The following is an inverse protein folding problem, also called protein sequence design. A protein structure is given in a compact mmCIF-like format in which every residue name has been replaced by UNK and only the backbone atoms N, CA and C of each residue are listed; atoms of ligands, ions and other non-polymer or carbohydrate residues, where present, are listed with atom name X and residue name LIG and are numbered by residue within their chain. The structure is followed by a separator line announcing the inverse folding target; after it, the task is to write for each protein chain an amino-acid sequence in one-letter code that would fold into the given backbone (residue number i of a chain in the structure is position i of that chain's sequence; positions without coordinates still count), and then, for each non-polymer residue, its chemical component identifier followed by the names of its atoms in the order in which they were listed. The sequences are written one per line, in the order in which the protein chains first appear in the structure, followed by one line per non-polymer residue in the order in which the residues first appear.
data_IF_410716151885
#
_entry.id   IF_410716151885
#
_cell.length_a   1.000
_cell.length_b   1.000
_cell.length_c   1.000
_cell.angle_alpha   90.00
_cell.angle_beta   90.00
_cell.angle_gamma   90.00
#
_symmetry.space_group_name_H-M   'P 1'
#
loop_
_entity.id
_entity.type
_entity.pdbx_description
1 polymer ?
#
# COMPACT_ATOMS: atom_id res chain seq x y z
N UNK A 1 12.43 18.65 -32.92
CA UNK A 1 13.34 20.04 -31.78
C UNK A 1 12.37 19.86 -30.39
N UNK A 2 11.08 19.89 -30.62
CA UNK A 2 10.35 19.79 -28.84
C UNK A 2 10.64 18.77 -28.32
N UNK A 3 11.64 17.03 -28.32
CA UNK A 3 11.49 16.47 -27.64
C UNK A 3 13.12 16.79 -26.72
N UNK A 4 13.69 17.82 -27.07
CA UNK A 4 14.77 18.25 -26.04
C UNK A 4 14.97 18.38 -24.98
N UNK A 5 13.32 19.36 -24.61
CA UNK A 5 12.90 20.02 -23.42
C UNK A 5 11.33 19.20 -22.52
N UNK A 6 12.17 17.75 -22.71
CA UNK A 6 11.79 17.00 -21.25
C UNK A 6 12.73 17.04 -20.54
N UNK A 7 12.09 17.94 -19.66
CA UNK A 7 12.94 17.89 -18.58
C UNK A 7 13.88 16.42 -18.31
N UNK A 8 15.48 16.59 -17.79
CA UNK A 8 15.55 15.83 -17.13
C UNK A 8 14.71 15.60 -15.68
N UNK A 9 14.49 14.48 -15.67
CA UNK A 9 14.23 14.05 -14.15
C UNK A 9 14.97 14.77 -13.05
N UNK A 10 14.71 15.41 -12.14
CA UNK A 10 14.96 15.97 -11.08
C UNK A 10 15.34 14.67 -10.03
N UNK A 11 17.12 15.12 -10.77
CA UNK A 11 18.00 13.58 -10.00
C UNK A 11 18.35 14.30 -9.24
N UNK A 12 18.36 14.00 -8.06
CA UNK A 12 18.85 14.51 -7.00
C UNK A 12 20.06 13.65 -5.74
N UNK A 13 19.50 12.76 -6.01
CA UNK A 13 19.80 11.63 -5.31
C UNK A 13 20.39 9.99 -5.41
N UNK A 14 19.95 9.76 -6.85
CA UNK A 14 20.76 8.48 -7.67
C UNK A 14 22.04 8.30 -7.13
N UNK A 15 23.10 9.68 -6.98
CA UNK A 15 24.45 8.68 -6.52
C UNK A 15 24.93 8.83 -5.10
N UNK A 16 23.66 9.09 -4.03
CA UNK A 16 24.34 8.53 -2.62
C UNK A 16 24.25 7.57 -2.51
N UNK A 17 24.35 6.89 -1.46
CA UNK A 17 24.62 5.92 -0.49
C UNK A 17 23.49 5.35 0.39
N UNK A 18 22.92 4.20 -0.48
CA UNK A 18 21.86 3.21 0.30
C UNK A 18 21.21 4.30 1.79
N UNK A 19 21.84 4.30 2.74
CA UNK A 19 22.22 4.32 4.22
C UNK A 19 21.60 6.33 4.10
N UNK A 20 21.74 7.16 3.17
CA UNK A 20 21.33 8.70 3.05
C UNK A 20 20.13 8.30 2.13
N UNK A 21 19.46 7.33 1.55
CA UNK A 21 18.73 7.67 0.46
C UNK A 21 17.38 7.15 1.64
N UNK A 22 17.47 6.18 2.66
CA UNK A 22 16.85 5.34 3.52
C UNK A 22 16.62 6.34 4.73
N UNK A 23 17.69 7.23 5.30
CA UNK A 23 17.67 8.73 5.82
C UNK A 23 16.83 9.48 5.66
N UNK A 24 17.07 9.53 4.55
CA UNK A 24 16.10 10.87 3.67
C UNK A 24 14.46 10.12 3.55
N UNK A 25 14.27 9.09 3.33
CA UNK A 25 13.25 8.33 3.18
C UNK A 25 12.62 8.61 4.56
N UNK A 26 12.95 8.51 5.68
CA UNK A 26 12.41 8.19 6.67
C UNK A 26 12.05 9.68 7.57
N UNK A 27 12.85 10.71 7.30
CA UNK A 27 13.34 11.86 7.31
C UNK A 27 12.09 12.55 7.32
N UNK A 28 11.94 12.61 5.64
CA UNK A 28 11.07 13.17 4.97
C UNK A 28 9.79 12.24 5.45
N UNK A 29 9.13 10.92 5.80
CA UNK A 29 8.06 10.54 5.64
C UNK A 29 7.43 10.95 7.62
N UNK A 30 8.69 11.05 8.21
CA UNK A 30 8.44 11.83 9.78
C UNK A 30 7.74 13.34 9.31
N UNK A 31 8.72 14.37 9.01
CA UNK A 31 8.22 15.20 8.37
C UNK A 31 6.77 15.34 7.82
N UNK A 32 6.23 14.79 6.90
CA UNK A 32 4.96 15.04 6.32
C UNK A 32 4.00 14.50 7.11
N UNK A 33 4.57 12.84 8.07
CA UNK A 33 3.54 12.70 8.86
C UNK A 33 3.16 13.38 9.84
N UNK A 34 4.43 14.19 10.32
CA UNK A 34 4.09 15.10 11.27
C UNK A 34 3.26 16.40 11.30
N UNK A 35 3.40 17.05 9.86
CA UNK A 35 2.55 18.39 8.99
C UNK A 35 0.78 17.76 8.92
N UNK A 36 0.91 16.96 8.46
CA UNK A 36 -0.46 16.25 7.98
C UNK A 36 -0.85 15.76 9.23
N UNK A 37 -0.11 15.39 10.00
CA UNK A 37 -0.94 15.32 11.65
C UNK A 37 -1.29 16.29 12.62
N UNK A 38 -0.46 17.26 12.32
CA UNK A 38 -0.87 18.58 12.77
C UNK A 38 -1.77 19.63 12.19
N UNK A 39 -2.37 19.33 10.79
CA UNK A 39 -3.73 19.72 10.13
C UNK A 39 -5.04 19.05 10.11
N UNK A 40 -4.78 17.69 11.11
CA UNK A 40 -6.08 17.35 11.59
C UNK A 40 -6.57 15.92 10.51
N UNK A 41 -5.26 16.34 9.35
CA UNK A 41 -5.63 15.41 7.60
C UNK A 41 -6.15 14.07 8.64
N UNK A 42 -7.54 13.01 7.92
CA UNK A 42 -7.31 12.02 8.31
C UNK A 42 -6.80 11.18 7.23
N UNK A 43 -6.04 9.76 7.42
CA UNK A 43 -4.65 9.08 7.32
C UNK A 43 -3.67 10.03 6.94
N UNK A 44 -3.20 10.99 8.21
CA UNK A 44 -1.72 11.53 8.27
C UNK A 44 -0.66 10.77 8.37
N UNK A 45 -0.44 9.55 8.96
CA UNK A 45 0.31 8.38 8.78
C UNK A 45 0.45 7.43 7.64
N UNK A 46 -0.49 7.42 6.85
CA UNK A 46 -0.27 6.91 5.44
C UNK A 46 -0.08 7.47 4.24
N UNK A 47 -0.31 8.75 4.54
CA UNK A 47 -0.16 9.84 3.23
C UNK A 47 1.27 10.39 3.30
N UNK A 48 1.92 10.55 4.65
CA UNK A 48 3.13 11.18 4.99
C UNK A 48 3.73 10.23 4.36
N UNK A 49 4.32 8.95 4.41
CA UNK A 49 5.34 8.03 4.19
C UNK A 49 5.04 8.03 2.77
N UNK A 50 3.98 8.12 1.82
CA UNK A 50 3.53 7.70 0.53
C UNK A 50 4.32 9.06 -0.21
N UNK A 51 4.02 10.05 0.45
CA UNK A 51 4.37 11.10 0.07
C UNK A 51 5.98 10.83 -0.25
N UNK A 52 6.79 11.29 1.00
CA UNK A 52 8.00 11.00 1.01
C UNK A 52 8.78 9.94 0.29
N UNK A 53 7.98 9.01 -0.10
CA UNK A 53 8.55 7.65 -1.09
C UNK A 53 8.09 8.34 -2.62
N UNK A 54 7.49 8.82 -2.89
CA UNK A 54 6.92 9.67 -4.29
C UNK A 54 8.44 10.61 -4.82
N UNK A 55 8.74 11.58 -3.03
CA UNK A 55 9.64 12.54 -3.63
C UNK A 55 11.13 12.23 -3.74
N UNK A 56 11.17 10.50 -3.31
CA UNK A 56 12.32 10.02 -2.92
C UNK A 56 12.86 9.18 -4.71
N UNK A 57 11.79 9.13 -4.55
CA UNK A 57 11.63 7.62 -6.07
C UNK A 57 11.84 8.73 -7.25
N UNK A 58 11.09 9.53 -7.42
CA UNK A 58 11.28 10.65 -8.37
C UNK A 58 12.38 11.52 -7.94
N UNK A 59 13.16 11.42 -6.97
CA UNK A 59 14.54 11.95 -6.95
C UNK A 59 15.28 11.24 -7.37
N UNK A 60 15.40 9.97 -8.06
CA UNK A 60 16.14 8.93 -8.84
C UNK A 60 16.61 7.71 -7.72
N UNK A 61 16.14 8.18 -6.57
CA UNK A 61 16.38 6.44 -4.99
C UNK A 61 16.21 5.45 -6.10
N UNK A 62 17.08 4.04 -5.30
CA UNK A 62 16.77 2.79 -6.08
C UNK A 62 17.04 2.43 -4.28
N UNK A 63 15.67 2.12 -3.46
CA UNK A 63 16.18 1.44 -1.80
C UNK A 63 15.55 -0.28 -2.89
N UNK A 64 16.27 -1.27 -2.80
CA UNK A 64 16.24 -2.68 -3.05
C UNK A 64 15.67 -3.05 -1.44
N UNK A 65 14.08 -2.85 -1.40
CA UNK A 65 13.74 -4.13 -0.62
C UNK A 65 14.36 -5.56 -0.68
N UNK A 66 14.68 -5.93 -0.05
CA UNK A 66 15.24 -7.46 0.26
C UNK A 66 14.09 -8.51 0.35
N UNK A 67 13.47 -9.45 -0.36
CA UNK A 67 12.25 -10.52 -0.03
C UNK A 67 12.06 -11.06 1.08
N UNK A 68 13.04 -11.00 2.39
CA UNK A 68 12.98 -11.39 3.45
C UNK A 68 12.81 -10.91 4.39
N UNK A 69 13.27 -9.12 4.16
CA UNK A 69 12.65 -7.93 5.26
C UNK A 69 11.05 -7.72 4.59
N UNK A 70 10.42 -7.49 3.49
CA UNK A 70 9.33 -7.22 2.70
C UNK A 70 8.01 -8.62 3.24
N UNK A 71 8.13 -9.45 3.37
CA UNK A 71 7.37 -10.54 3.70
C UNK A 71 7.13 -10.52 5.07
N UNK A 72 7.57 -10.63 6.04
CA UNK A 72 7.07 -10.27 7.62
C UNK A 72 6.47 -8.98 7.56
N UNK A 73 6.64 -7.98 6.57
CA UNK A 73 5.64 -6.96 6.85
C UNK A 73 4.36 -7.24 6.46
N UNK A 74 4.02 -7.84 5.13
CA UNK A 74 2.95 -8.38 4.81
C UNK A 74 2.22 -9.25 5.38
N UNK A 75 2.68 -10.20 6.37
CA UNK A 75 2.14 -10.58 7.36
C UNK A 75 1.52 -9.88 8.55
N UNK A 76 2.34 -9.16 8.75
CA UNK A 76 1.78 -7.78 10.17
C UNK A 76 0.61 -7.23 9.12
N UNK A 77 0.25 -6.16 7.86
CA UNK A 77 -0.49 -5.93 7.51
C UNK A 77 -1.43 -6.50 7.33
N UNK A 78 -1.48 -8.15 6.69
CA UNK A 78 -2.42 -9.21 6.97
C UNK A 78 -3.13 -9.35 8.33
N UNK A 79 -2.62 -9.33 9.22
CA UNK A 79 -2.96 -9.31 10.86
C UNK A 79 -4.00 -8.17 10.92
N UNK A 80 -3.34 -7.05 11.00
CA UNK A 80 -3.85 -5.68 10.97
C UNK A 80 -5.37 -5.75 10.35
N UNK A 81 -5.07 -5.60 8.30
CA UNK A 81 -6.72 -6.21 7.76
C UNK A 81 -7.72 -6.98 8.47
N UNK A 82 -7.13 -8.22 9.15
CA UNK A 82 -8.03 -9.08 10.07
C UNK A 82 -8.63 -8.80 10.98
N UNK A 83 -7.57 -8.10 12.09
CA UNK A 83 -8.52 -7.51 13.04
C UNK A 83 -9.62 -6.11 12.45
N UNK A 84 -9.08 -5.90 11.87
CA UNK A 84 -10.65 -4.45 10.91
C UNK A 84 -11.57 -4.93 10.84
N UNK A 85 -11.67 -6.11 10.08
CA UNK A 85 -12.54 -7.13 9.91
C UNK A 85 -14.03 -7.81 11.23
N UNK A 86 -14.78 -7.00 11.16
CA UNK A 86 -15.91 -7.73 12.38
C UNK A 86 -16.46 -8.97 11.69
N UNK A 87 -16.50 -9.82 12.43
CA UNK A 87 -17.33 -11.32 12.21
C UNK A 87 -18.97 -10.87 10.82
N UNK A 88 -19.83 -9.96 11.96
CA UNK A 88 -20.69 -9.69 10.17
C UNK A 88 -19.74 -9.39 9.07
N UNK A 89 -19.06 -8.96 8.69
CA UNK A 89 -18.33 -8.18 7.36
C UNK A 89 -18.26 -9.56 6.60
N UNK A 90 -17.14 -10.57 7.48
CA UNK A 90 -16.96 -11.82 7.00
C UNK A 90 -18.03 -12.71 6.13
N UNK A 91 -19.18 -13.23 7.11
CA UNK A 91 -20.63 -13.38 6.43
C UNK A 91 -20.72 -12.69 5.99
N UNK A 92 -21.17 -11.49 5.34
CA UNK A 92 -21.49 -10.91 3.97
C UNK A 92 -20.83 -10.67 2.79
N UNK A 93 -19.47 -10.93 3.46
CA UNK A 93 -18.50 -11.60 2.20
C UNK A 93 -18.91 -12.61 1.90
N UNK A 94 -18.95 -13.55 2.41
CA UNK A 94 -19.26 -15.15 2.01
C UNK A 94 -20.67 -15.27 1.10
N UNK A 95 -21.26 -14.77 1.47
CA UNK A 95 -22.63 -14.63 0.72
C UNK A 95 -23.06 -13.63 -0.35
N UNK A 96 -22.15 -12.49 -0.18
CA UNK A 96 -22.05 -11.61 -1.48
C UNK A 96 -21.26 -11.80 -2.47
N UNK A 97 -20.36 -12.65 -2.10
CA UNK A 97 -18.70 -12.93 -3.13
C UNK A 97 -19.01 -12.54 -4.15
N UNK A 98 -19.84 -12.88 -5.02
CA UNK A 98 -20.03 -13.02 -6.50
C UNK A 98 -20.15 -10.91 -6.82
N UNK A 99 -20.69 -10.28 -5.54
CA UNK A 99 -20.81 -8.83 -6.21
C UNK A 99 -19.73 -8.22 -6.08
N UNK A 100 -18.63 -8.26 -5.09
CA UNK A 100 -17.28 -8.10 -4.53
C UNK A 100 -16.33 -8.49 -5.88
N UNK A 101 -16.62 -9.58 -6.12
CA UNK A 101 -15.67 -10.29 -6.94
C UNK A 101 -16.26 -9.48 -8.50
N UNK A 102 -17.30 -9.33 -8.86
CA UNK A 102 -17.90 -7.98 -9.87
C UNK A 102 -17.31 -6.79 -9.74
N UNK A 103 -17.17 -6.24 -8.47
CA UNK A 103 -16.98 -4.92 -8.47
C UNK A 103 -15.24 -4.84 -8.63
N UNK A 104 -14.37 -5.76 -8.22
CA UNK A 104 -13.21 -6.14 -8.57
C UNK A 104 -12.83 -6.34 -9.79
N UNK A 105 -13.30 -6.90 -10.75
CA UNK A 105 -13.94 -7.09 -12.41
C UNK A 105 -13.70 -5.86 -13.12
N UNK A 106 -15.15 -4.78 -12.67
CA UNK A 106 -15.45 -3.97 -13.34
C UNK A 106 -14.28 -3.12 -13.20
N UNK A 107 -14.24 -2.92 -12.06
CA UNK A 107 -12.60 -1.94 -11.54
C UNK A 107 -11.37 -2.14 -12.29
N UNK A 108 -10.91 -3.86 -12.97
CA UNK A 108 -9.91 -4.02 -13.64
C UNK A 108 -10.35 -3.78 -15.25
N UNK A 109 -11.20 -4.46 -15.65
CA UNK A 109 -12.19 -3.29 -17.04
C UNK A 109 -11.47 -2.17 -16.88
N UNK A 110 -12.35 -1.39 -15.88
CA UNK A 110 -12.16 -0.24 -16.45
C UNK A 110 -11.10 0.76 -16.50
N UNK A 111 -10.11 0.58 -15.70
CA UNK A 111 -8.40 0.64 -15.39
C UNK A 111 -7.72 -0.03 -16.92
N UNK A 112 -7.79 -1.10 -16.95
CA UNK A 112 -7.69 -1.82 -18.68
C UNK A 112 -8.08 -0.56 -19.70
N UNK A 113 -9.58 -0.22 -19.76
CA UNK A 113 -9.76 0.45 -20.73
C UNK A 113 -9.19 1.89 -20.58
N UNK A 114 -8.76 2.77 -19.60
CA UNK A 114 -8.47 3.90 -19.51
C UNK A 114 -6.91 3.68 -19.91
N UNK A 115 -6.40 2.67 -19.55
CA UNK A 115 -4.84 2.13 -19.93
C UNK A 115 -4.86 2.39 -21.79
N UNK A 116 -5.81 1.77 -22.17
CA UNK A 116 -5.70 1.43 -23.52
C UNK A 116 -5.85 2.86 -24.12
N UNK A 117 -6.75 3.68 -23.31
CA UNK A 117 -7.36 5.15 -24.02
C UNK A 117 -5.91 5.85 -23.60
N UNK A 118 -5.20 5.93 -22.96
CA UNK A 118 -4.04 6.67 -22.76
C UNK A 118 -2.30 6.46 -23.28
N UNK A 119 -2.84 5.21 -23.63
CA UNK A 119 -1.63 4.72 -25.07
C UNK A 119 -2.07 4.77 -26.52
N UNK A 120 -3.45 5.02 -26.92
CA UNK A 120 -4.08 5.55 -28.32
C UNK A 120 -3.95 6.88 -28.07
N UNK A 121 -3.96 7.64 -26.93
CA UNK A 121 -3.63 9.39 -26.77
C UNK A 121 -2.30 9.63 -26.96
N UNK A 122 -0.86 8.53 -27.30
CA UNK A 122 0.24 9.11 -26.77
C UNK A 122 0.53 9.95 -25.71
N UNK A 123 -0.35 9.97 -24.65
CA UNK A 123 -0.09 10.91 -23.52
C UNK A 123 0.85 10.35 -22.63
N UNK A 124 2.00 8.97 -22.77
CA UNK A 124 2.93 8.68 -22.10
C UNK A 124 4.21 8.00 -23.04
N UNK A 125 5.07 7.82 -23.43
CA UNK A 125 5.90 6.65 -23.94
C UNK A 125 5.37 5.33 -24.02
N UNK A 126 5.08 4.64 -25.07
CA UNK A 126 5.01 3.10 -25.31
C UNK A 126 4.05 2.69 -23.86
N UNK A 127 4.39 1.77 -23.40
CA UNK A 127 3.24 1.08 -22.97
C UNK A 127 3.31 1.18 -21.12
N UNK A 128 3.81 2.88 -21.21
CA UNK A 128 4.10 2.99 -19.50
C UNK A 128 2.50 3.55 -19.09
N UNK A 129 1.90 4.54 -19.71
CA UNK A 129 0.35 4.42 -19.54
C UNK A 129 -0.27 3.21 -18.73
N UNK A 130 -0.01 1.87 -19.62
CA UNK A 130 -0.97 1.08 -19.37
C UNK A 130 -0.55 -0.20 -17.93
N UNK A 131 1.17 0.09 -18.14
CA UNK A 131 1.21 -0.50 -16.69
C UNK A 131 0.99 0.77 -15.60
N UNK A 132 0.91 1.86 -15.89
CA UNK A 132 1.35 2.70 -14.70
C UNK A 132 -0.44 2.55 -13.88
N UNK A 133 -1.77 2.62 -14.93
CA UNK A 133 -2.73 2.61 -14.50
C UNK A 133 -3.43 1.23 -14.19
N UNK A 134 -2.90 0.38 -14.71
CA UNK A 134 -3.08 -1.12 -14.02
C UNK A 134 -3.11 -1.27 -12.78
N UNK A 135 -4.42 -2.10 -12.25
CA UNK A 135 -4.44 -2.32 -10.77
C UNK A 135 -2.94 -3.48 -10.72
N UNK A 136 -2.63 -3.28 -8.94
CA UNK A 136 -1.69 -4.28 -9.07
C UNK A 136 -0.48 -4.51 -8.17
N UNK A 137 0.26 -5.34 -7.89
CA UNK A 137 1.56 -4.94 -6.65
C UNK A 137 2.71 -4.17 -7.39
N UNK A 138 2.75 -2.96 -7.01
CA UNK A 138 3.69 -2.31 -7.15
C UNK A 138 4.84 -2.85 -8.39
N UNK A 139 5.53 -3.58 -7.54
CA UNK A 139 6.84 -3.96 -7.53
C UNK A 139 6.45 -5.28 -8.87
N UNK A 140 5.24 -5.86 -8.90
CA UNK A 140 5.33 -7.26 -10.32
C UNK A 140 5.07 -5.73 -11.62
N UNK A 141 4.53 -4.76 -11.32
CA UNK A 141 4.30 -3.54 -12.93
C UNK A 141 5.44 -3.46 -12.88
N UNK A 142 6.03 -3.00 -11.80
CA UNK A 142 7.36 -1.73 -12.45
C UNK A 142 8.29 -3.10 -13.36
N UNK A 143 8.10 -4.52 -12.87
CA UNK A 143 8.84 -5.19 -13.18
C UNK A 143 8.21 -5.70 -14.59
N UNK A 144 7.24 -5.80 -14.48
CA UNK A 144 6.69 -5.74 -16.16
C UNK A 144 6.99 -5.02 -17.12
N UNK A 145 6.47 -3.49 -16.73
CA UNK A 145 7.15 -2.30 -17.47
C UNK A 145 8.98 -2.37 -17.75
N UNK A 146 8.93 -2.47 -17.28
CA UNK A 146 10.97 -2.85 -16.91
C UNK A 146 11.12 -4.11 -18.62
N UNK A 147 10.56 -4.87 -18.26
CA UNK A 147 10.87 -6.25 -19.62
C UNK A 147 10.03 -5.80 -20.88
N UNK A 148 8.94 -4.82 -21.03
CA UNK A 148 8.39 -4.30 -22.07
C UNK A 148 9.27 -3.19 -22.40
N UNK A 149 9.93 -2.52 -21.88
CA UNK A 149 11.06 -1.33 -22.34
C UNK A 149 10.56 -0.11 -21.90
N UNK A 150 9.32 -0.04 -20.89
CA UNK A 150 8.78 0.92 -20.35
C UNK A 150 9.45 1.39 -19.35
N UNK A 151 9.32 2.82 -18.58
CA UNK A 151 9.86 3.51 -17.58
C UNK A 151 9.56 2.91 -16.17
N UNK A 152 10.12 2.00 -15.35
CA UNK A 152 9.62 1.60 -14.28
C UNK A 152 9.44 2.32 -13.31
N UNK A 153 10.27 3.57 -13.23
CA UNK A 153 10.43 4.68 -12.22
C UNK A 153 9.08 5.73 -12.46
N UNK A 154 9.05 5.80 -13.59
CA UNK A 154 7.30 6.27 -14.11
C UNK A 154 6.26 6.04 -13.63
N UNK A 155 6.32 4.64 -13.71
CA UNK A 155 4.80 3.58 -13.63
C UNK A 155 5.30 3.18 -11.74
N UNK A 156 5.91 3.57 -11.19
CA UNK A 156 6.32 3.03 -9.61
C UNK A 156 5.26 4.40 -9.31
N UNK A 157 6.12 6.01 -10.21
CA UNK A 157 5.24 7.38 -9.27
C UNK A 157 3.72 7.05 -9.80
N UNK A 158 3.37 6.66 -10.78
CA UNK A 158 2.07 6.71 -11.09
C UNK A 158 1.13 5.91 -10.23
N UNK A 159 1.80 4.23 -9.72
CA UNK A 159 1.06 3.03 -8.66
C UNK A 159 0.81 3.96 -7.31
N UNK A 160 1.99 4.52 -6.99
CA UNK A 160 1.86 5.37 -5.39
C UNK A 160 1.21 6.41 -5.46
N UNK A 161 1.14 7.84 -6.75
CA UNK A 161 0.61 8.58 -6.58
C UNK A 161 -1.00 8.72 -6.91
N UNK A 162 -1.49 7.23 -7.12
CA UNK A 162 -3.32 6.81 -7.30
C UNK A 162 -3.20 6.57 -6.01
N UNK A 163 -2.70 5.74 -4.70
CA UNK A 163 -2.97 5.51 -3.87
C UNK A 163 -3.16 6.70 -2.89
N UNK A 164 -2.49 7.48 -3.40
CA UNK A 164 -2.04 8.74 -2.63
C UNK A 164 -3.64 9.61 -2.78
N UNK A 165 -3.91 10.31 -3.91
CA UNK A 165 -4.78 10.94 -4.54
C UNK A 165 -6.27 10.13 -3.51
N UNK A 166 -6.37 8.69 -3.95
CA UNK A 166 -7.54 7.93 -3.62
C UNK A 166 -7.76 7.90 -2.34
N UNK A 167 -6.63 7.80 -1.55
CA UNK A 167 -6.70 7.99 0.18
C UNK A 167 -6.37 9.54 0.59
N UNK A 168 -6.72 10.29 -0.57
CA UNK A 168 -6.35 11.84 -0.29
C UNK A 168 -8.01 12.39 -0.47
N UNK A 169 -8.54 12.01 -1.44
CA UNK A 169 -9.93 12.17 -1.54
C UNK A 169 -10.93 11.69 -0.72
N UNK A 170 -10.31 10.26 -0.46
CA UNK A 170 -11.67 9.84 0.57
C UNK A 170 -11.57 10.29 2.03
N UNK A 171 -10.11 11.01 2.43
CA UNK A 171 -10.32 11.49 3.45
C UNK A 171 -10.83 12.92 3.45
N UNK A 172 -10.34 13.32 2.63
CA UNK A 172 -11.26 14.97 2.10
C UNK A 172 -12.90 14.69 2.34
N UNK A 173 -13.27 13.34 1.30
CA UNK A 173 -14.70 12.95 1.26
C UNK A 173 -15.40 13.18 2.69
N UNK A 174 -14.53 12.02 3.76
CA UNK A 174 -14.77 11.94 4.70
C UNK A 174 -15.10 12.82 5.81
N UNK A 175 -14.15 13.73 6.04
CA UNK A 175 -14.54 15.34 6.41
C UNK A 175 -15.50 15.98 6.18
N UNK A 176 -15.99 16.12 4.77
CA UNK A 176 -17.07 17.16 4.33
C UNK A 176 -18.38 16.43 4.70
N UNK A 177 -18.44 14.99 4.05
CA UNK A 177 -19.96 14.72 4.43
C UNK A 177 -19.90 13.82 5.87
N UNK A 178 -19.22 14.28 6.79
CA UNK A 178 -19.35 13.68 7.89
C UNK A 178 -19.54 12.51 8.17
N UNK A 179 -18.99 11.54 7.58
CA UNK A 179 -18.59 10.05 7.90
C UNK A 179 -17.35 9.84 8.80
N UNK A 180 -17.06 11.25 9.71
CA UNK A 180 -16.78 10.48 11.19
C UNK A 180 -18.27 10.84 12.03
N UNK A 181 -18.31 9.44 12.09
CA UNK A 181 -19.19 9.06 13.05
C UNK A 181 -18.33 8.88 13.94
N UNK A 182 -19.04 9.20 15.66
CA UNK A 182 -18.20 9.72 16.39
C UNK A 182 -16.86 8.74 16.76
N UNK A 183 -16.19 9.27 16.71
CA UNK A 183 -14.54 9.32 16.83
C UNK A 183 -14.38 9.55 17.71
N UNK A 184 -14.83 9.08 19.08
CA UNK A 184 -14.12 8.70 20.16
C UNK A 184 -12.70 9.18 19.23
N UNK A 185 -11.86 10.09 20.25
CA UNK A 185 -10.40 10.26 20.02
C UNK A 185 -9.98 9.06 21.40
N UNK A 186 -9.89 8.01 20.37
CA UNK A 186 -9.45 7.05 20.94
C UNK A 186 -7.62 7.89 21.16
N UNK A 187 -7.90 7.99 22.19
CA UNK A 187 -6.40 8.49 22.71
C UNK A 187 -5.73 7.55 22.26
N UNK A 188 -4.43 7.81 21.74
CA UNK A 188 -3.92 7.34 20.99
C UNK A 188 -2.79 6.77 22.24
N UNK A 189 -3.26 5.75 23.41
CA UNK A 189 -1.79 5.22 24.84
C UNK A 189 -0.78 4.70 23.66
N UNK A 190 0.35 5.77 23.13
CA UNK A 190 1.38 4.77 22.78
C UNK A 190 2.32 3.98 23.36
N UNK A 191 1.67 4.06 24.78
CA UNK A 191 2.17 3.30 25.96
C UNK A 191 1.31 2.13 26.46
N UNK A 192 0.12 1.84 25.96
CA UNK A 192 -0.32 1.09 27.19
C UNK A 192 0.12 -0.27 27.48
N UNK A 193 0.11 -1.09 28.45
CA UNK A 193 0.50 -2.45 28.90
C UNK A 193 0.20 -3.42 27.55
N UNK A 194 1.33 -3.81 26.71
CA UNK A 194 0.69 -4.72 25.76
C UNK A 194 0.95 -6.17 26.78
N UNK A 195 -0.05 -6.99 26.29
CA UNK A 195 -0.30 -8.26 26.84
C UNK A 195 0.84 -9.36 25.51
N UNK A 196 1.81 -9.56 26.54
CA UNK A 196 3.08 -10.48 25.54
C UNK A 196 2.99 -11.47 24.66
N UNK A 197 1.40 -12.60 25.38
CA UNK A 197 0.82 -13.26 24.83
C UNK A 197 0.76 -13.52 23.71
N UNK A 198 -0.65 -12.75 23.73
CA UNK A 198 -1.61 -11.81 21.98
C UNK A 198 -0.40 -11.02 21.22
N UNK A 199 0.38 -10.38 21.64
CA UNK A 199 1.66 -10.41 20.53
C UNK A 199 2.62 -11.31 20.38
N UNK A 200 2.85 -12.23 20.95
CA UNK A 200 3.53 -13.38 20.59
C UNK A 200 2.62 -14.38 19.55
N UNK A 201 1.42 -14.48 20.25
CA UNK A 201 0.70 -14.85 19.34
C UNK A 201 0.37 -13.98 17.61
N UNK A 202 0.27 -13.25 17.77
CA UNK A 202 -0.28 -12.19 16.44
C UNK A 202 1.49 -12.43 15.61
N UNK A 203 2.63 -12.05 16.39
CA UNK A 203 4.03 -12.16 14.96
C UNK A 203 4.31 -14.00 15.18
N UNK A 204 3.64 -14.70 15.73
CA UNK A 204 3.57 -16.15 15.17
C UNK A 204 2.93 -16.78 14.20
N UNK A 205 1.32 -15.50 14.18
CA UNK A 205 0.81 -16.04 13.06
C UNK A 205 1.12 -15.21 11.69
N UNK A 206 1.74 -13.81 11.71
CA UNK A 206 2.11 -13.41 11.29
C UNK A 206 3.04 -13.61 10.17
N UNK A 207 4.11 -14.17 10.89
CA UNK A 207 5.29 -14.99 10.78
C UNK A 207 5.10 -16.10 9.80
N UNK A 208 4.33 -17.29 10.51
CA UNK A 208 3.72 -18.49 9.87
C UNK A 208 2.98 -18.20 8.71
N UNK A 209 2.05 -17.80 8.63
CA UNK A 209 1.22 -17.56 7.66
C UNK A 209 2.12 -16.82 6.04
N UNK A 210 2.95 -15.54 6.51
CA UNK A 210 3.78 -15.35 5.70
C UNK A 210 4.69 -16.31 5.23
N UNK A 211 5.06 -17.24 5.63
CA UNK A 211 6.10 -18.22 5.37
C UNK A 211 5.19 -19.56 4.06
N UNK A 212 4.17 -19.43 4.86
CA UNK A 212 3.01 -20.33 4.08
C UNK A 212 2.87 -19.81 2.64
N UNK A 213 2.18 -18.10 2.65
CA UNK A 213 1.80 -17.62 1.65
C UNK A 213 3.32 -17.38 0.67
N UNK A 214 4.33 -17.19 1.36
CA UNK A 214 5.58 -17.78 0.21
C UNK A 214 5.84 -18.69 -0.37
N UNK A 215 5.51 -19.84 -0.12
CA UNK A 215 4.88 -21.25 -0.69
C UNK A 215 4.26 -21.31 -2.15
N UNK A 216 3.59 -20.72 -1.76
CA UNK A 216 1.59 -20.56 -2.42
C UNK A 216 2.71 -19.64 -3.94
N UNK A 217 3.42 -19.00 -3.97
CA UNK A 217 4.06 -18.63 -5.24
C UNK A 217 3.05 -17.51 -5.80
N UNK A 218 1.59 -16.92 -5.13
CA UNK A 218 1.21 -16.12 -5.40
C UNK A 218 1.38 -14.19 -5.08
N UNK A 219 1.25 -13.79 -5.98
CA UNK A 219 1.68 -12.16 -5.76
C UNK A 219 0.52 -11.89 -4.64
N UNK A 220 1.35 -11.22 -3.90
CA UNK A 220 0.44 -11.07 -2.03
C UNK A 220 0.15 -12.13 -1.54
N UNK A 221 0.60 -13.08 -1.46
CA UNK A 221 0.50 -14.61 -1.06
C UNK A 221 0.76 -14.61 0.61
N UNK A 222 2.13 -13.92 1.20
CA UNK A 222 1.84 -13.69 2.54
C UNK A 222 0.78 -13.04 3.53
N UNK A 223 0.19 -12.01 2.58
CA UNK A 223 -0.93 -10.71 3.27
C UNK A 223 -2.52 -11.55 2.91
N UNK A 224 -2.59 -12.60 1.98
CA UNK A 224 -4.00 -12.97 2.12
C UNK A 224 -4.13 -14.10 2.95
N UNK A 225 -3.08 -14.81 2.78
CA UNK A 225 -2.89 -16.24 3.92
C UNK A 225 -3.17 -15.46 5.51
N UNK A 226 -2.15 -14.45 5.28
CA UNK A 226 -2.03 -14.08 7.29
C UNK A 226 -3.60 -13.14 7.41
N UNK A 227 -4.61 -12.55 6.65
CA UNK A 227 -5.82 -12.27 6.78
C UNK A 227 -6.95 -13.44 6.97
N UNK A 228 -6.88 -14.34 5.89
CA UNK A 228 -7.76 -15.65 6.03
C UNK A 228 -7.40 -16.14 7.40
N UNK A 229 -6.14 -17.25 7.73
CA UNK A 229 -5.82 -17.03 9.29
C UNK A 229 -6.44 -16.33 9.99
N UNK A 230 -5.73 -15.51 9.70
CA UNK A 230 -6.52 -13.89 11.47
C UNK A 230 -7.93 -14.06 11.30
N UNK A 231 -8.57 -14.27 10.38
CA UNK A 231 -10.06 -13.71 10.49
C UNK A 231 -10.51 -15.10 10.67
N UNK A 232 -9.99 -16.53 10.21
CA UNK A 232 -10.10 -17.81 10.86
C UNK A 232 -10.04 -17.91 12.34
N UNK A 233 -9.02 -17.63 12.94
CA UNK A 233 -8.57 -17.88 14.31
C UNK A 233 -8.92 -17.03 15.20
N UNK A 234 -8.97 -15.80 14.59
CA UNK A 234 -9.57 -14.40 15.55
C UNK A 234 -11.33 -14.79 16.10
N UNK A 235 -12.11 -15.57 14.73
CA UNK A 235 -13.78 -15.54 14.95
C UNK A 235 -13.68 -17.23 15.56
N UNK A 236 -12.84 -18.07 15.51
CA UNK A 236 -12.90 -18.97 16.67
C UNK A 236 -12.42 -19.06 18.02
N UNK A 237 -12.02 -17.52 18.20
CA UNK A 237 -11.77 -17.14 19.70
C UNK A 237 -10.18 -18.04 20.31
N UNK A 238 -9.57 -18.60 19.32
CA UNK A 238 -8.27 -18.92 19.43
C UNK A 238 -7.45 -18.01 19.60
N UNK A 239 -7.11 -16.48 19.16
CA UNK A 239 -6.35 -15.80 19.13
C UNK A 239 -6.87 -14.35 19.23
N UNK A 240 -6.04 -13.99 20.04
CA UNK A 240 -6.82 -12.21 20.11
C UNK A 240 -5.57 -11.01 19.16
N UNK A 241 -5.69 -11.31 18.07
CA UNK A 241 -4.64 -10.01 17.37
C UNK A 241 -4.28 -8.79 18.62
N UNK A 242 -3.20 -8.56 19.07
CA UNK A 242 -2.46 -8.06 19.60
C UNK A 242 -1.58 -7.15 18.51
N UNK A 243 -1.68 -5.99 18.30
CA UNK A 243 -0.97 -5.49 17.34
C UNK A 243 0.53 -4.13 17.54
N UNK A 244 1.58 -4.30 17.43
CA UNK A 244 2.24 -3.49 17.76
C UNK A 244 1.60 -2.11 17.32
N UNK A 245 1.94 -1.18 18.47
CA UNK A 245 1.08 0.10 18.33
C UNK A 245 2.26 1.56 18.36
#
# INVERSE_FOLDING_TARGET
MFQKMLRKPFVWIDRSPPVLQWAALIGLSLAFGAVLYWLDIPAAMLIGPLLAGIVVAGGGARLPLSRRAFVPVQGLIGCMIAKMLPSSASMELAVHWPLFAAGVFSVIAASALLGWLLVRMDVLPGTTALWGVSPGAATVMTLMAESFGADAQLVAVMQYLRVLIVAAVASVLARIFGASGPHVAHVVEWFAPIAALPLVQTLALALAGSLVGQRLRIPLGPMLVTIVAGVLFAHHGWLTIELPR
#
